data_IF_906177378202
#
_entry.id   IF_906177378202
#
_cell.length_a   1.000
_cell.length_b   1.000
_cell.length_c   1.000
_cell.angle_alpha   90.00
_cell.angle_beta   90.00
_cell.angle_gamma   90.00
#
_symmetry.space_group_name_H-M   'P 1'
#
loop_
_entity.id
_entity.type
_entity.pdbx_description
1 polymer ?
#
# COMPACT_ATOMS: atom_id res chain seq x y z
N UNK A 1 3.00 36.01 4.73
CA UNK A 1 4.11 35.41 3.92
C UNK A 1 3.19 33.78 4.28
N UNK A 2 2.67 32.94 3.65
CA UNK A 2 2.50 31.64 3.54
C UNK A 2 3.18 30.70 3.52
N UNK A 3 3.68 29.85 4.79
CA UNK A 3 4.22 28.91 4.93
C UNK A 3 4.28 27.55 4.18
N UNK A 4 4.60 27.92 2.78
CA UNK A 4 4.52 26.54 1.78
C UNK A 4 5.50 25.66 2.02
N UNK A 5 6.08 25.59 3.26
CA UNK A 5 7.33 24.73 3.53
C UNK A 5 6.75 23.04 3.66
N UNK A 6 5.86 22.71 4.47
CA UNK A 6 4.87 21.68 4.94
C UNK A 6 4.67 20.87 3.67
N UNK A 7 4.15 20.69 2.66
CA UNK A 7 3.35 19.97 1.81
C UNK A 7 4.34 19.20 0.53
N UNK A 8 6.04 19.51 0.66
CA UNK A 8 6.63 18.56 -0.16
C UNK A 8 7.28 17.20 -0.45
N UNK A 9 6.90 16.59 0.66
CA UNK A 9 8.13 15.65 1.07
C UNK A 9 7.28 14.22 0.15
N UNK A 10 5.97 13.91 0.04
CA UNK A 10 5.04 13.16 -0.57
C UNK A 10 6.03 12.38 -2.04
N UNK A 11 6.76 13.42 -2.67
CA UNK A 11 7.71 12.29 -3.89
C UNK A 11 8.61 11.89 -3.28
N UNK A 12 9.25 11.42 -2.21
CA UNK A 12 10.77 10.77 -1.96
C UNK A 12 10.66 9.45 -1.66
N UNK A 13 9.49 8.82 -1.54
CA UNK A 13 9.40 7.01 -0.67
C UNK A 13 9.65 6.28 -1.50
N UNK A 14 10.43 6.47 -3.01
CA UNK A 14 10.48 4.90 -4.09
C UNK A 14 11.77 4.01 -3.79
N UNK A 15 12.37 4.47 -2.95
CA UNK A 15 13.73 3.85 -2.31
C UNK A 15 13.28 2.39 -1.67
N UNK A 16 11.62 2.15 -1.22
CA UNK A 16 11.61 1.45 -0.49
C UNK A 16 11.15 0.13 -1.25
N UNK A 17 10.85 0.36 -2.28
CA UNK A 17 10.59 -0.40 -3.58
C UNK A 17 11.39 -1.49 -3.58
N UNK A 18 10.87 -2.59 -3.84
CA UNK A 18 11.71 -4.03 -3.13
C UNK A 18 12.17 -4.69 -4.75
N UNK A 19 12.44 -3.99 -5.10
CA UNK A 19 13.46 -4.12 -6.95
C UNK A 19 13.04 -5.68 -7.49
N UNK A 20 11.84 -6.19 -6.99
CA UNK A 20 11.41 -7.23 -6.85
C UNK A 20 10.07 -7.47 -7.02
N UNK A 21 9.51 -8.77 -8.36
CA UNK A 21 8.08 -9.05 -8.19
C UNK A 21 7.40 -9.45 -7.01
N UNK A 22 6.42 -9.15 -6.80
CA UNK A 22 5.49 -9.55 -5.82
C UNK A 22 4.50 -10.04 -6.24
N UNK A 23 3.44 -10.95 -5.47
CA UNK A 23 2.30 -11.37 -5.93
C UNK A 23 1.24 -10.38 -5.86
N UNK A 24 0.55 -10.21 -7.11
CA UNK A 24 -0.52 -9.04 -7.70
C UNK A 24 -1.35 -8.34 -6.42
N UNK A 25 -1.55 -7.84 -6.25
CA UNK A 25 -2.46 -6.73 -5.39
C UNK A 25 -4.09 -7.37 -5.91
N UNK A 26 -4.75 -8.10 -4.85
CA UNK A 26 -6.51 -8.57 -4.96
C UNK A 26 -6.56 -9.23 -3.64
N UNK A 27 -7.79 -8.85 -3.59
CA UNK A 27 -8.84 -8.69 -2.81
C UNK A 27 -9.54 -7.75 -2.48
N UNK A 28 -9.56 -7.04 -2.71
CA UNK A 28 -10.44 -5.07 -2.83
C UNK A 28 -11.61 -4.97 -3.35
N UNK A 29 -11.02 -5.79 -4.86
CA UNK A 29 -11.78 -5.85 -5.72
C UNK A 29 -13.47 -6.15 -5.64
N UNK A 30 -13.35 -7.14 -5.16
CA UNK A 30 -14.98 -8.15 -4.68
C UNK A 30 -15.20 -7.00 -2.93
N UNK A 31 -14.76 -6.05 -2.77
CA UNK A 31 -15.33 -5.63 -1.36
C UNK A 31 -16.61 -4.73 -1.60
N UNK A 32 -17.43 -4.20 -0.95
CA UNK A 32 -18.60 -3.60 -1.06
C UNK A 32 -17.89 -1.83 -1.17
N UNK A 33 -18.00 -1.30 -1.95
CA UNK A 33 -18.14 0.76 -2.12
C UNK A 33 -19.13 0.75 -0.41
N UNK A 34 -18.23 1.16 0.27
CA UNK A 34 -18.37 1.98 1.23
C UNK A 34 -18.17 3.39 1.90
N UNK A 35 -18.22 4.31 2.42
CA UNK A 35 -18.01 5.29 3.10
C UNK A 35 -16.52 5.71 3.48
N UNK A 36 -15.85 6.60 3.68
CA UNK A 36 -14.31 6.86 3.77
C UNK A 36 -14.24 6.57 5.46
N UNK A 37 -15.40 6.70 6.21
CA UNK A 37 -15.49 6.26 7.80
C UNK A 37 -15.04 4.68 7.91
N UNK A 38 -16.08 4.21 6.95
CA UNK A 38 -16.26 2.98 7.10
C UNK A 38 -15.22 1.78 6.42
N UNK A 39 -14.10 2.44 5.35
CA UNK A 39 -13.07 2.23 4.99
C UNK A 39 -12.12 2.65 5.65
N UNK A 40 -11.55 3.13 6.31
CA UNK A 40 -10.93 3.48 7.21
C UNK A 40 -10.97 3.07 8.88
N UNK A 41 -11.93 2.48 9.02
CA UNK A 41 -12.35 1.56 10.36
C UNK A 41 -11.34 0.51 10.62
N UNK A 42 -11.28 -0.18 9.64
CA UNK A 42 -9.90 -1.52 9.99
C UNK A 42 -8.66 -1.09 10.22
N UNK A 43 -8.59 0.54 9.68
CA UNK A 43 -6.82 1.20 9.78
C UNK A 43 -6.50 1.61 10.99
N UNK A 44 -7.75 1.90 11.98
CA UNK A 44 -7.13 2.46 13.11
C UNK A 44 -6.22 1.88 14.11
N UNK A 45 -6.43 0.25 14.44
CA UNK A 45 -4.14 -0.37 14.81
C UNK A 45 -3.61 -0.02 14.31
N UNK A 46 -3.43 0.56 12.99
CA UNK A 46 -2.36 0.80 12.18
C UNK A 46 -1.68 2.10 11.48
N UNK A 47 -3.18 3.02 11.24
CA UNK A 47 -2.35 4.22 11.10
C UNK A 47 -3.23 5.33 12.29
N UNK A 48 -2.38 5.70 12.90
CA UNK A 48 -2.39 6.48 13.95
C UNK A 48 -3.16 7.71 13.60
N UNK A 49 -3.62 8.17 14.26
CA UNK A 49 -5.04 9.39 14.31
C UNK A 49 -5.64 9.12 13.21
N UNK A 50 -6.20 8.17 12.08
CA UNK A 50 -6.94 8.34 11.51
C UNK A 50 -8.49 9.09 11.43
N UNK A 51 -8.87 8.50 12.46
CA UNK A 51 -10.25 8.89 13.03
C UNK A 51 -10.05 10.51 13.06
N UNK A 52 -9.44 11.03 13.60
CA UNK A 52 -9.22 12.76 13.70
C UNK A 52 -8.94 12.98 12.34
N UNK A 53 -7.87 12.76 11.44
CA UNK A 53 -7.91 12.92 10.00
C UNK A 53 -9.12 12.59 9.12
N UNK A 54 -9.70 11.71 9.48
CA UNK A 54 -11.24 11.25 8.57
C UNK A 54 -12.17 12.93 9.17
N UNK A 55 -12.28 13.07 10.15
CA UNK A 55 -13.11 13.54 10.76
C UNK A 55 -12.55 15.34 9.95
N UNK A 56 -11.79 15.42 10.37
CA UNK A 56 -10.52 16.88 9.33
C UNK A 56 -10.95 16.99 7.90
N UNK A 57 -11.48 15.96 7.55
CA UNK A 57 -11.04 15.87 6.20
C UNK A 57 -12.94 15.99 6.06
N UNK A 58 -13.83 15.57 6.65
CA UNK A 58 -15.22 15.67 6.38
C UNK A 58 -15.95 17.19 6.99
N UNK A 59 -14.87 18.29 8.16
CA UNK A 59 -14.92 19.27 7.75
C UNK A 59 -14.61 20.40 6.98
N UNK A 60 -14.01 20.18 5.99
CA UNK A 60 -13.08 20.45 4.84
C UNK A 60 -14.06 20.87 4.02
N UNK A 61 -15.04 20.65 3.65
CA UNK A 61 -16.34 20.05 2.87
C UNK A 61 -16.09 19.72 1.38
N UNK A 62 -14.88 18.92 1.36
CA UNK A 62 -14.50 18.58 0.01
C UNK A 62 -15.21 18.28 -0.94
N UNK A 63 -15.48 19.03 -2.48
CA UNK A 63 -16.41 19.26 -3.11
C UNK A 63 -15.70 18.70 -4.16
N UNK A 64 -17.53 17.21 -4.75
CA UNK A 64 -17.32 16.10 -5.61
C UNK A 64 -16.98 16.69 -7.07
N UNK A 65 -15.80 16.47 -7.67
CA UNK A 65 -15.62 16.82 -9.06
C UNK A 65 -15.63 15.45 -9.86
N UNK A 66 -15.73 15.61 -10.88
CA UNK A 66 -15.01 14.43 -11.95
C UNK A 66 -15.96 13.29 -12.12
N UNK A 67 -17.66 13.29 -11.43
CA UNK A 67 -17.94 11.84 -11.49
C UNK A 67 -17.62 11.64 -10.35
N UNK A 68 -17.38 11.83 -9.30
CA UNK A 68 -16.72 11.14 -7.89
C UNK A 68 -17.60 11.85 -6.98
N UNK A 69 -18.08 10.66 -6.18
CA UNK A 69 -18.77 10.79 -5.06
C UNK A 69 -17.72 11.57 -3.59
N UNK A 70 -18.76 12.09 -2.95
CA UNK A 70 -17.30 12.91 -1.74
C UNK A 70 -16.99 12.28 -0.77
N UNK A 71 -17.19 10.67 -1.17
CA UNK A 71 -16.37 9.87 0.28
C UNK A 71 -15.25 9.27 -0.82
N UNK A 72 -15.21 9.07 -2.42
CA UNK A 72 -14.46 8.96 -2.97
C UNK A 72 -13.13 9.86 -3.15
N UNK A 73 -13.71 11.88 -3.50
CA UNK A 73 -12.84 12.40 -3.23
C UNK A 73 -12.02 12.44 -2.08
N UNK A 74 -12.82 12.23 -0.73
CA UNK A 74 -12.23 12.41 0.31
C UNK A 74 -11.50 11.07 0.85
N UNK A 75 -11.31 10.37 -0.23
CA UNK A 75 -10.53 9.07 0.27
C UNK A 75 -8.86 9.72 -0.79
N UNK A 76 -9.23 10.64 -1.57
CA UNK A 76 -7.94 11.56 -2.33
C UNK A 76 -7.53 12.19 -1.88
N UNK A 77 -8.46 13.20 -0.99
CA UNK A 77 -7.77 13.96 0.14
C UNK A 77 -7.22 13.53 1.54
N UNK A 78 -7.69 12.04 1.69
CA UNK A 78 -7.00 11.66 3.02
C UNK A 78 -5.83 10.98 2.59
N UNK A 79 -5.40 10.35 1.48
CA UNK A 79 -4.32 9.92 0.76
C UNK A 79 -3.52 11.31 0.88
N UNK A 80 -3.63 12.05 0.15
CA UNK A 80 -2.95 13.46 -0.35
C UNK A 80 -2.20 13.90 1.15
N UNK A 81 -3.02 13.82 2.01
CA UNK A 81 -2.93 14.57 3.45
C UNK A 81 -1.32 14.41 3.94
N UNK A 82 -0.77 15.35 4.58
CA UNK A 82 0.35 14.89 5.13
C UNK A 82 0.07 15.55 6.26
N UNK A 83 0.42 14.24 7.88
CA UNK A 83 0.56 15.66 9.00
C UNK A 83 1.71 14.73 10.05
N UNK A 84 1.86 15.73 11.18
CA UNK A 84 2.76 15.30 12.14
C UNK A 84 2.76 13.95 13.04
N UNK A 85 3.56 13.27 13.51
CA UNK A 85 4.71 13.15 13.04
C UNK A 85 4.72 12.63 11.30
N UNK A 86 5.37 13.19 10.49
CA UNK A 86 5.51 12.65 9.05
C UNK A 86 5.21 11.54 8.80
N UNK A 87 5.98 10.84 9.34
CA UNK A 87 6.24 9.09 8.96
C UNK A 87 4.56 8.77 9.65
N UNK A 88 3.67 8.87 10.12
CA UNK A 88 2.38 8.84 10.57
C UNK A 88 1.11 9.08 9.50
N UNK A 89 1.74 9.87 8.24
CA UNK A 89 0.70 10.15 6.93
C UNK A 89 0.53 8.90 6.09
N UNK A 90 -1.14 9.25 6.23
CA UNK A 90 -1.50 8.19 5.69
C UNK A 90 -0.98 7.19 4.38
N UNK A 91 -0.21 8.33 3.72
CA UNK A 91 0.38 7.46 2.46
C UNK A 91 1.36 6.94 2.47
N UNK A 92 2.35 6.92 3.59
CA UNK A 92 3.67 6.36 3.69
C UNK A 92 3.16 5.09 4.26
N UNK A 93 2.50 5.09 5.47
CA UNK A 93 2.03 3.51 5.80
C UNK A 93 1.44 2.81 4.75
N UNK A 94 0.64 3.45 3.93
CA UNK A 94 -0.04 2.59 3.21
C UNK A 94 1.10 2.20 1.63
N UNK A 95 1.69 3.02 1.21
CA UNK A 95 2.49 2.59 0.77
C UNK A 95 4.09 1.70 0.87
N UNK A 96 4.30 1.93 2.29
CA UNK A 96 5.05 0.91 2.86
C UNK A 96 4.02 -0.52 3.15
N UNK A 97 3.21 -0.45 3.14
CA UNK A 97 2.23 -1.72 3.36
C UNK A 97 2.45 -2.26 1.96
N UNK A 98 2.11 -1.62 0.84
CA UNK A 98 2.21 -2.39 -0.37
C UNK A 98 3.56 -2.38 -0.84
N UNK A 99 4.65 -1.89 -0.21
CA UNK A 99 5.84 -2.16 -0.89
C UNK A 99 6.38 -3.68 0.08
N UNK A 100 5.99 -3.99 0.97
CA UNK A 100 6.13 -4.86 2.09
C UNK A 100 5.97 -6.62 1.05
N UNK A 101 7.17 -7.06 1.52
CA UNK A 101 7.01 -8.12 0.79
C UNK A 101 5.97 -9.60 1.54
N UNK A 102 5.82 -8.71 2.97
CA UNK A 102 4.58 -10.24 3.64
C UNK A 102 3.08 -9.41 3.70
N UNK A 103 3.06 -8.44 2.71
CA UNK A 103 1.82 -7.40 2.87
C UNK A 103 0.35 -8.32 2.56
N UNK A 104 0.91 -9.69 2.23
CA UNK A 104 -0.58 -10.69 2.55
C UNK A 104 -1.17 -10.52 3.61
N UNK A 105 -0.64 -10.72 4.75
CA UNK A 105 -1.07 -10.13 5.89
C UNK A 105 -1.64 -9.28 6.23
N UNK A 106 -1.39 -8.18 5.96
CA UNK A 106 -1.87 -6.52 5.96
C UNK A 106 -2.50 -6.09 5.11
N UNK A 107 -2.62 -6.67 3.60
CA UNK A 107 -3.85 -6.14 3.17
C UNK A 107 -5.09 -6.18 3.16
N UNK A 108 -5.67 -7.19 3.53
CA UNK A 108 -6.90 -7.60 4.35
C UNK A 108 -7.60 -6.55 5.23
N UNK A 109 -6.58 -5.94 6.26
CA UNK A 109 -6.97 -4.52 6.64
C UNK A 109 -7.32 -3.36 5.49
N UNK A 110 -6.96 -3.31 4.53
CA UNK A 110 -6.73 -2.25 3.63
C UNK A 110 -8.07 -2.13 2.24
N UNK A 111 -8.51 -3.47 2.40
CA UNK A 111 -9.26 -3.63 0.91
C UNK A 111 -10.25 -2.64 1.22
N UNK A 112 -10.95 -2.93 1.52
CA UNK A 112 -12.29 -1.19 1.94
C UNK A 112 -11.60 -0.32 1.60
N UNK A 113 -10.13 0.36 1.88
CA UNK A 113 -10.03 1.78 1.44
C UNK A 113 -9.36 1.95 -0.10
N UNK A 114 -8.48 0.50 -0.42
CA UNK A 114 -8.67 0.12 -1.83
C UNK A 114 -9.31 -0.06 -2.51
N UNK A 115 -10.52 0.07 -2.27
CA UNK A 115 -11.38 -0.43 -2.92
C UNK A 115 -12.58 0.63 -3.47
N UNK A 116 -12.77 2.02 -2.63
CA UNK A 116 -12.89 3.15 -2.38
C UNK A 116 -12.21 4.11 -3.16
N UNK A 117 -10.74 3.97 -2.65
CA UNK A 117 -9.69 4.98 -3.12
C UNK A 117 -9.42 4.67 -4.89
N UNK A 118 -9.10 3.47 -5.57
CA UNK A 118 -8.60 2.47 -6.73
C UNK A 118 -10.00 2.82 -7.35
N UNK A 119 -11.20 2.81 -6.70
CA UNK A 119 -12.83 3.36 -7.68
C UNK A 119 -12.87 4.89 -8.47
N UNK A 120 -12.49 5.61 -7.27
CA UNK A 120 -12.33 6.88 -7.12
C UNK A 120 -10.88 7.25 -8.51
N UNK A 121 -9.88 6.92 -8.22
CA UNK A 121 -9.28 6.93 -9.05
C UNK A 121 -9.52 6.12 -10.64
N UNK A 122 -10.01 5.58 -10.87
CA UNK A 122 -10.61 4.89 -11.80
C UNK A 122 -11.50 5.61 -13.10
N UNK A 123 -12.18 6.64 -11.92
CA UNK A 123 -13.03 7.84 -12.88
C UNK A 123 -12.22 8.81 -13.19
N UNK A 124 -11.38 8.91 -12.85
CA UNK A 124 -10.23 10.52 -13.21
C UNK A 124 -9.62 9.56 -14.70
N UNK A 125 -9.45 11.08 -15.95
CA UNK A 125 -9.13 10.67 -17.09
C UNK A 125 -7.76 10.51 -16.97
N UNK A 126 -6.92 9.40 -17.31
CA UNK A 126 -5.97 9.23 -17.89
C UNK A 126 -4.70 10.38 -18.55
N UNK A 127 -3.65 10.76 -17.91
CA UNK A 127 -2.84 11.53 -18.01
C UNK A 127 -2.25 10.95 -19.76
N UNK A 128 -2.56 11.65 -21.07
CA UNK A 128 -2.50 10.69 -22.09
C UNK A 128 -1.00 11.08 -22.48
N UNK A 129 -0.37 9.79 -22.67
CA UNK A 129 1.04 9.68 -23.07
C UNK A 129 2.07 11.38 -23.11
N UNK A 130 2.14 11.73 -21.77
CA UNK A 130 3.15 12.22 -21.44
C UNK A 130 4.53 12.21 -19.66
N UNK A 131 5.53 13.18 -20.47
CA UNK A 131 6.74 13.05 -19.56
C UNK A 131 6.04 13.57 -18.39
N UNK A 132 6.33 12.48 -16.88
CA UNK A 132 6.37 13.69 -15.65
C UNK A 132 7.19 13.14 -14.96
N UNK A 133 7.45 14.32 -13.92
CA UNK A 133 8.58 13.97 -13.54
C UNK A 133 8.02 13.45 -11.86
N UNK A 134 9.75 13.39 -11.10
CA UNK A 134 9.55 12.78 -9.53
C UNK A 134 10.97 12.96 -8.95
N UNK A 135 11.13 13.83 -7.90
CA UNK A 135 12.45 13.90 -7.59
C UNK A 135 12.95 13.29 -6.09
N UNK A 136 14.11 12.89 -5.76
CA UNK A 136 13.97 11.79 -4.67
C UNK A 136 15.59 12.39 -4.17
N UNK A 137 15.28 12.35 -2.54
CA UNK A 137 16.99 13.29 -2.29
C UNK A 137 17.91 12.01 -1.79
N UNK A 138 17.87 10.69 -2.66
CA UNK A 138 18.81 9.93 -2.55
C UNK A 138 19.49 9.96 -3.85
N UNK A 139 20.57 8.44 -4.03
CA UNK A 139 21.01 8.16 -5.32
C UNK A 139 20.54 6.96 -5.35
N UNK A 140 19.84 7.24 -6.66
CA UNK A 140 19.67 5.49 -7.54
C UNK A 140 19.99 4.98 -8.38
N UNK A 141 21.05 5.37 -8.99
CA UNK A 141 21.70 5.26 -10.37
C UNK A 141 21.99 3.79 -10.21
N UNK A 142 22.82 3.40 -8.91
CA UNK A 142 22.99 1.95 -9.02
C UNK A 142 21.43 0.70 -8.58
N UNK A 143 20.84 1.28 -8.44
CA UNK A 143 19.28 0.37 -8.33
C UNK A 143 18.51 0.34 -9.65
N UNK A 144 18.88 1.30 -10.71
CA UNK A 144 18.12 1.32 -11.77
C UNK A 144 19.08 1.25 -13.02
N UNK A 145 19.38 0.12 -13.23
CA UNK A 145 19.88 -0.58 -14.59
C UNK A 145 19.69 -0.38 -15.92
N UNK A 146 20.30 0.59 -16.80
CA UNK A 146 19.56 0.45 -18.06
C UNK A 146 18.83 -0.84 -18.73
N UNK A 147 18.29 -0.64 -19.21
CA UNK A 147 16.94 -2.38 -20.02
C UNK A 147 16.43 -2.73 -18.74
N UNK A 148 16.88 -2.28 -17.66
CA UNK A 148 15.75 -3.79 -16.75
C UNK A 148 14.71 -2.94 -16.83
N UNK A 149 13.72 -3.70 -16.34
CA UNK A 149 12.05 -3.88 -15.94
C UNK A 149 11.96 -3.93 -14.59
N UNK A 150 10.87 -2.99 -13.89
CA UNK A 150 10.84 -2.95 -12.74
C UNK A 150 9.10 -2.53 -12.28
N UNK A 151 9.30 -3.11 -11.21
CA UNK A 151 7.62 -2.73 -10.84
C UNK A 151 7.77 -1.69 -9.53
N UNK A 152 6.50 -0.81 -9.48
CA UNK A 152 6.60 0.61 -8.60
C UNK A 152 5.62 -0.22 -7.84
N UNK A 153 5.31 -0.93 -6.59
CA UNK A 153 4.44 -1.42 -5.73
C UNK A 153 3.54 -0.22 -4.89
N UNK A 154 4.01 0.61 -4.67
CA UNK A 154 3.55 1.90 -4.09
C UNK A 154 2.76 2.99 -4.79
N UNK A 155 1.28 3.32 -4.29
CA UNK A 155 1.38 4.84 -5.31
C UNK A 155 2.71 6.15 -5.45
N UNK A 156 2.54 6.37 -6.27
CA UNK A 156 3.74 7.36 -6.56
C UNK A 156 3.39 8.81 -6.84
N UNK A 157 3.66 9.87 -6.54
CA UNK A 157 3.06 11.07 -6.09
C UNK A 157 4.28 11.89 -7.60
N UNK A 158 3.79 12.21 -8.47
CA UNK A 158 4.52 12.67 -9.66
C UNK A 158 4.05 14.49 -9.89
N UNK A 159 5.24 15.00 -10.69
CA UNK A 159 4.44 16.53 -11.24
C UNK A 159 4.96 16.45 -12.60
N UNK A 160 4.18 17.25 -12.98
CA UNK A 160 4.17 18.16 -14.46
C UNK A 160 5.29 18.56 -15.06
N UNK A 161 5.63 19.74 -14.10
CA UNK A 161 6.76 21.25 -14.26
C UNK A 161 7.85 20.27 -13.20
N UNK A 162 8.79 20.94 -13.93
CA UNK A 162 10.30 20.80 -13.43
C UNK A 162 10.63 21.88 -12.18
N UNK A 163 10.02 22.87 -12.49
CA UNK A 163 10.06 24.09 -11.38
C UNK A 163 9.66 23.56 -9.78
N UNK A 164 8.45 22.70 -10.40
CA UNK A 164 8.57 22.29 -8.54
C UNK A 164 9.17 21.23 -8.09
N UNK A 165 10.33 21.10 -8.71
CA UNK A 165 11.44 20.47 -8.14
C UNK A 165 12.37 21.56 -7.80
N UNK A 166 12.27 22.37 -7.90
CA UNK A 166 13.40 23.63 -7.40
C UNK A 166 13.58 23.55 -6.28
N UNK A 167 12.20 23.79 -5.27
CA UNK A 167 12.03 24.12 -3.87
C UNK A 167 12.71 23.18 -2.76
N UNK A 168 13.98 23.56 -1.72
CA UNK A 168 14.84 22.85 -1.49
C UNK A 168 13.62 21.90 0.04
N UNK A 169 12.40 21.78 -0.12
CA UNK A 169 11.29 21.10 0.76
C UNK A 169 11.50 20.18 0.39
N UNK A 170 11.34 19.97 -1.44
CA UNK A 170 10.68 18.82 -2.64
C UNK A 170 12.18 17.68 -2.98
N UNK A 171 13.32 18.90 -3.55
CA UNK A 171 14.15 18.25 -4.60
C UNK A 171 15.28 19.14 -4.32
N UNK A 172 15.24 20.46 -4.19
CA UNK A 172 16.31 21.30 -3.95
C UNK A 172 17.37 21.26 -5.26
N UNK A 173 18.13 22.00 -4.72
CA UNK A 173 19.50 22.59 -5.88
C UNK A 173 20.46 21.51 -6.00
N UNK A 174 20.99 21.37 -4.29
CA UNK A 174 21.90 20.77 -3.65
C UNK A 174 21.42 19.27 -3.08
N UNK A 175 22.64 18.77 -2.45
CA UNK A 175 22.87 17.04 -2.23
C UNK A 175 22.37 15.96 -3.17
N UNK A 176 22.87 14.99 -2.40
CA UNK A 176 22.88 13.80 -3.48
C UNK A 176 21.16 13.29 -3.62
N UNK A 177 21.21 13.12 -4.79
CA UNK A 177 19.74 13.40 -5.35
C UNK A 177 19.25 12.59 -6.36
N UNK A 178 18.42 12.12 -6.84
CA UNK A 178 17.66 11.55 -7.95
C UNK A 178 16.79 11.61 -8.86
N UNK A 179 16.75 12.89 -9.83
CA UNK A 179 15.51 12.92 -10.99
C UNK A 179 14.82 12.05 -11.74
N UNK A 180 13.78 11.43 -11.47
CA UNK A 180 12.94 10.37 -12.51
C UNK A 180 12.16 11.28 -13.66
N UNK A 181 12.22 10.80 -14.82
CA UNK A 181 11.43 11.52 -15.67
C UNK A 181 10.69 10.03 -16.72
N UNK A 182 9.52 10.61 -16.42
CA UNK A 182 8.48 9.12 -16.59
C UNK A 182 7.62 9.44 -17.81
N UNK A 183 8.38 8.80 -18.44
CA UNK A 183 6.91 8.70 -20.07
C UNK A 183 5.97 7.64 -19.51
N UNK A 184 4.99 8.65 -19.54
CA UNK A 184 3.60 7.69 -18.61
C UNK A 184 2.44 8.01 -19.33
N UNK A 185 1.01 6.79 -19.52
CA UNK A 185 0.10 6.81 -20.16
C UNK A 185 -1.38 6.78 -19.18
N UNK A 186 -1.02 6.92 -17.61
CA UNK A 186 -1.92 6.05 -16.66
C UNK A 186 -2.20 6.67 -15.52
N UNK A 187 -1.05 8.14 -15.47
CA UNK A 187 -0.75 9.10 -14.35
C UNK A 187 -2.57 9.66 -14.03
N UNK A 188 -2.64 9.59 -13.23
CA UNK A 188 -3.88 10.66 -12.85
C UNK A 188 -3.59 12.11 -11.89
N UNK A 189 -4.22 12.87 -12.53
CA UNK A 189 -4.35 14.15 -12.06
C UNK A 189 -5.17 13.96 -10.79
N UNK A 190 -4.95 14.57 -9.72
CA UNK A 190 -5.77 14.06 -8.87
C UNK A 190 -6.12 15.68 -7.50
N UNK A 191 -5.04 17.04 -8.46
CA UNK A 191 -5.18 18.42 -7.74
C UNK A 191 -6.54 18.82 -7.38
N UNK A 192 -7.92 18.29 -8.00
CA UNK A 192 -9.51 18.73 -7.66
C UNK A 192 -9.46 17.96 -6.43
N UNK A 193 -9.33 17.05 -5.89
CA UNK A 193 -9.55 15.91 -4.99
C UNK A 193 -8.39 16.28 -3.60
N UNK A 194 -7.34 16.62 -4.00
CA UNK A 194 -6.12 16.44 -3.20
C UNK A 194 -6.53 17.56 -1.89
N UNK A 195 -5.92 17.44 -0.93
CA UNK A 195 -5.83 17.99 0.18
C UNK A 195 -5.14 19.58 -0.21
N UNK A 196 -4.11 19.45 -0.59
CA UNK A 196 -3.45 20.52 -1.32
C UNK A 196 -3.43 20.68 -2.70
N UNK A 197 -4.62 21.89 -3.35
CA UNK A 197 -4.77 21.99 -4.62
C UNK A 197 -4.19 23.03 -5.00
N UNK A 198 -3.21 23.48 -4.71
CA UNK A 198 -2.53 24.39 -5.00
C UNK A 198 -0.83 23.45 -6.02
N UNK A 199 -1.13 21.93 -5.92
CA UNK A 199 -0.11 21.28 -6.45
C UNK A 199 -0.95 20.57 -7.73
N UNK A 200 -0.01 20.76 -9.16
CA UNK A 200 -0.70 19.60 -9.96
C UNK A 200 -0.26 18.62 -9.64
N UNK A 201 -0.48 17.79 -8.50
CA UNK A 201 0.07 16.48 -8.34
C UNK A 201 -0.23 15.28 -10.00
N UNK A 202 0.28 14.50 -10.17
CA UNK A 202 0.01 13.20 -11.32
C UNK A 202 0.20 11.88 -10.45
N UNK A 203 -0.75 11.28 -9.85
CA UNK A 203 -0.85 10.21 -8.93
C UNK A 203 -0.33 8.87 -10.02
N UNK A 204 0.29 7.98 -9.68
CA UNK A 204 0.51 6.37 -10.53
C UNK A 204 0.07 5.70 -9.58
N UNK A 205 -0.60 4.75 -10.18
CA UNK A 205 -1.36 3.73 -9.29
C UNK A 205 -0.24 2.70 -8.92
N UNK A 206 -0.46 2.02 -7.87
CA UNK A 206 0.54 0.86 -7.87
C UNK A 206 0.61 -0.33 -8.79
N UNK A 207 1.78 -1.02 -8.45
CA UNK A 207 1.94 -2.35 -9.61
C UNK A 207 2.01 -1.43 -10.72
N UNK A 208 2.16 -0.65 -11.59
CA UNK A 208 2.66 0.01 -12.75
C UNK A 208 4.53 -0.75 -13.09
N UNK A 209 4.65 -1.13 -13.98
CA UNK A 209 6.14 -1.86 -14.88
C UNK A 209 6.27 -0.98 -15.41
N UNK A 210 7.92 -0.75 -15.16
CA UNK A 210 8.72 0.60 -15.92
C UNK A 210 9.85 -0.09 -16.64
N UNK A 211 10.22 0.40 -17.60
CA UNK A 211 11.50 0.12 -18.17
C UNK A 211 12.30 1.27 -18.33
N UNK A 212 13.37 0.38 -17.60
CA UNK A 212 14.80 1.83 -17.23
C UNK A 212 15.48 2.18 -19.34
N UNK A 213 15.20 3.64 -19.53
CA UNK A 213 15.67 3.55 -20.45
C UNK A 213 17.52 4.40 -20.47
N UNK A 214 17.38 5.10 -19.58
CA UNK A 214 18.62 5.69 -19.50
C UNK A 214 18.83 5.75 -18.28
N UNK A 215 20.22 6.04 -17.79
CA UNK A 215 20.33 6.68 -16.20
C UNK A 215 21.77 7.06 -16.64
N UNK A 216 22.00 8.89 -15.74
CA UNK A 216 23.34 8.99 -16.38
C UNK A 216 23.01 10.36 -14.86
N UNK A 217 24.60 10.21 -14.41
CA UNK A 217 25.26 11.24 -13.59
C UNK A 217 25.03 12.68 -14.31
N UNK A 218 24.83 13.73 -13.86
CA UNK A 218 24.45 14.71 -14.10
C UNK A 218 25.41 15.58 -13.36
N UNK A 219 26.59 15.50 -12.45
CA UNK A 219 27.34 16.58 -11.68
C UNK A 219 26.37 16.67 -10.41
N UNK A 220 27.33 17.22 -9.65
CA UNK A 220 26.65 18.19 -8.71
C UNK A 220 25.68 16.97 -7.59
N UNK A 221 26.12 15.69 -7.48
CA UNK A 221 25.20 14.71 -6.52
C UNK A 221 24.01 14.38 -7.23
N UNK A 222 23.43 14.88 -8.77
CA UNK A 222 22.22 14.42 -9.38
C UNK A 222 22.33 13.79 -10.41
N UNK A 223 21.65 12.63 -10.16
CA UNK A 223 21.31 11.69 -10.89
C UNK A 223 20.61 11.77 -11.87
N UNK A 224 19.87 11.35 -13.02
CA UNK A 224 18.70 11.56 -13.98
C UNK A 224 18.43 10.04 -14.05
N UNK A 225 17.18 9.49 -14.00
CA UNK A 225 16.91 8.72 -14.75
C UNK A 225 15.89 8.37 -15.84
N UNK A 226 15.60 7.92 -16.60
CA UNK A 226 14.83 7.69 -17.71
C UNK A 226 13.66 6.96 -17.29
N UNK A 227 12.39 6.66 -17.19
CA UNK A 227 11.76 5.46 -16.84
C UNK A 227 10.56 5.78 -18.50
N UNK A 228 9.89 4.30 -18.77
CA UNK A 228 8.64 3.81 -19.90
C UNK A 228 7.99 3.46 -19.17
N UNK A 229 7.08 3.74 -18.91
CA UNK A 229 5.95 2.56 -18.36
C UNK A 229 5.42 1.67 -19.21
N UNK A 230 5.63 0.52 -19.24
CA UNK A 230 5.73 -0.73 -19.89
C UNK A 230 3.99 -1.20 -19.43
N UNK A 231 3.41 -1.71 -20.26
CA UNK A 231 1.99 -2.69 -20.38
C UNK A 231 2.70 -4.21 -19.64
N UNK A 232 2.17 -5.00 -18.39
CA UNK A 232 3.37 -5.63 -17.45
C UNK A 232 2.30 -7.21 -18.66
N UNK A 233 2.76 -8.35 -18.96
CA UNK A 233 2.40 -9.49 -19.52
C UNK A 233 1.18 -10.09 -18.70
N UNK A 234 0.58 -9.91 -17.33
CA UNK A 234 0.14 -10.38 -16.26
C UNK A 234 -0.65 -9.03 -15.57
N UNK A 235 -1.59 -8.48 -14.87
CA UNK A 235 -1.92 -7.45 -14.21
C UNK A 235 -0.93 -7.64 -12.84
N UNK A 236 -0.70 -7.00 -12.59
CA UNK A 236 0.27 -6.62 -10.87
C UNK A 236 -1.03 -6.08 -10.01
N UNK A 237 -2.04 -5.72 -10.29
CA UNK A 237 -2.97 -5.54 -9.75
C UNK A 237 -4.16 -5.56 -10.59
N UNK A 238 -5.83 -5.93 -9.40
CA UNK A 238 -6.90 -6.26 -9.68
C UNK A 238 -7.64 -5.21 -10.33
N UNK A 239 -8.45 -5.35 -11.72
CA UNK A 239 -9.22 -3.99 -11.85
C UNK A 239 -10.54 -4.26 -10.83
N UNK A 240 -10.76 -2.74 -10.38
CA UNK A 240 -12.00 -2.54 -10.24
C UNK A 240 -13.04 -2.22 -11.36
N UNK A 241 -14.12 -2.80 -10.66
CA UNK A 241 -15.34 -2.73 -12.13
C UNK A 241 -16.07 -1.72 -11.13
N UNK A 242 -16.20 -0.57 -12.20
CA UNK A 242 -17.67 0.28 -11.72
C UNK A 242 -18.77 0.00 -12.31
N UNK A 243 -19.50 -1.34 -11.06
CA UNK A 243 -20.75 -1.11 -11.14
C UNK A 243 -21.43 -0.57 -10.11
N UNK A 244 -22.55 0.45 -10.93
CA UNK A 244 -23.21 1.36 -9.51
C UNK A 244 -23.96 0.36 -9.28
N UNK A 245 -24.66 1.34 -8.20
CA UNK A 245 -25.48 0.15 -7.31
C UNK A 245 -27.16 0.14 -7.55
N UNK A 246 -26.84 -1.74 -7.40
CA UNK A 246 -28.15 -2.14 -7.39
C UNK A 246 -29.37 -1.73 -6.85
N UNK A 247 -30.25 -1.10 -8.21
CA UNK A 247 -31.54 -0.47 -7.26
C UNK A 247 -32.12 -1.30 -6.24
N UNK A 248 -32.55 -1.45 -5.37
CA UNK A 248 -33.73 -2.38 -4.54
C UNK A 248 -35.08 -2.33 -5.42
N UNK A 249 -35.53 -3.45 -5.93
CA UNK A 249 -36.76 -3.49 -6.87
C UNK A 249 -37.30 -4.99 -5.97
N UNK A 250 -38.62 -4.71 -5.08
CA UNK A 250 -39.52 -5.22 -4.26
C UNK A 250 -39.84 -6.09 -5.38
N UNK A 251 -40.17 -7.47 -4.65
CA UNK A 251 -41.15 -8.21 -4.46
C UNK A 251 -42.05 -8.49 -5.98
N UNK A 252 -42.05 -9.70 -6.27
CA UNK A 252 -42.85 -10.23 -7.06
C UNK A 252 -43.28 -12.22 -7.08
N UNK A 253 -44.11 -12.66 -6.31
CA UNK A 253 -43.80 -13.84 -6.33
C UNK A 253 -44.80 -14.47 -7.46
N UNK A 254 -44.50 -16.12 -7.71
CA UNK A 254 -45.16 -16.97 -8.24
C UNK A 254 -45.07 -17.44 -9.85
N UNK A 255 -45.31 -18.49 -10.35
CA UNK A 255 -45.42 -19.80 -10.14
C UNK A 255 -44.71 -20.86 -10.97
N UNK A 256 -44.49 -21.87 -10.52
CA UNK A 256 -43.35 -22.79 -11.27
C UNK A 256 -44.57 -23.53 -12.38
N UNK A 257 -44.00 -23.80 -13.07
CA UNK A 257 -44.20 -25.78 -13.82
C UNK A 257 -43.18 -26.06 -13.89
N UNK A 258 -43.67 -27.82 -14.01
CA UNK A 258 -42.14 -28.73 -14.47
C UNK A 258 -42.33 -29.50 -15.42
N UNK A 259 -41.40 -29.74 -16.42
CA UNK A 259 -40.89 -31.27 -17.01
C UNK A 259 -41.88 -31.39 -18.12
N UNK A 260 -41.24 -32.40 -19.21
CA UNK A 260 -40.29 -33.40 -18.76
C UNK A 260 -38.49 -33.71 -19.31
N UNK A 261 -38.16 -34.43 -19.17
CA UNK A 261 -36.93 -34.93 -19.26
C UNK A 261 -36.84 -35.76 -20.39
N UNK A 262 -35.68 -35.61 -21.62
CA UNK A 262 -35.16 -36.80 -22.11
C UNK A 262 -33.42 -37.00 -22.22
N UNK A 263 -33.19 -38.12 -21.75
CA UNK A 263 -32.21 -38.50 -21.68
C UNK A 263 -31.03 -38.53 -22.80
N UNK A 264 -29.82 -38.00 -22.79
CA UNK A 264 -29.04 -38.71 -23.88
C UNK A 264 -27.40 -39.04 -23.08
N UNK A 265 -27.44 -39.75 -22.91
CA UNK A 265 -25.42 -40.61 -22.84
C UNK A 265 -24.41 -40.05 -22.80
N UNK A 266 -23.84 -40.01 -21.57
CA UNK A 266 -22.15 -40.25 -21.09
C UNK A 266 -21.02 -40.27 -21.86
N UNK A 267 -20.16 -39.66 -22.21
CA UNK A 267 -18.79 -39.76 -22.23
C UNK A 267 -17.66 -39.75 -21.70
N UNK A 268 -17.19 -40.40 -20.84
CA UNK A 268 -16.34 -41.04 -19.85
C UNK A 268 -14.60 -40.03 -20.29
N UNK A 269 -13.89 -39.08 -19.23
CA UNK A 269 -12.71 -38.74 -19.52
C UNK A 269 -12.42 -38.66 -17.52
N UNK A 270 -10.83 -39.67 -17.87
CA UNK A 270 -10.76 -40.05 -16.63
C UNK A 270 -9.91 -39.30 -15.18
N UNK A 271 -9.75 -39.19 -13.97
CA UNK A 271 -9.88 -38.34 -13.51
C UNK A 271 -8.80 -39.24 -12.74
N UNK A 272 -7.40 -38.39 -12.28
CA UNK A 272 -6.04 -39.12 -11.99
C UNK A 272 -6.29 -38.47 -10.68
N UNK A 273 -5.90 -39.00 -9.66
CA UNK A 273 -5.65 -38.84 -7.92
C UNK A 273 -4.45 -38.04 -7.99
N UNK A 274 -4.93 -36.97 -6.95
CA UNK A 274 -3.50 -35.89 -6.49
C UNK A 274 -2.88 -37.05 -5.03
N UNK A 275 -1.65 -37.01 -4.96
CA UNK A 275 -1.03 -37.63 -4.28
C UNK A 275 -1.18 -36.96 -2.84
N UNK A 276 -0.98 -37.64 -1.46
CA UNK A 276 -0.98 -37.16 -0.24
C UNK A 276 -0.11 -36.10 0.31
N UNK A 277 -0.04 -35.40 1.45
CA UNK A 277 1.23 -34.54 1.87
C UNK A 277 1.61 -35.25 2.94
N UNK A 278 3.23 -35.55 2.30
CA UNK A 278 4.15 -35.66 3.79
C UNK A 278 4.21 -35.59 4.76
N UNK A 279 4.68 -35.76 6.06
CA UNK A 279 4.38 -35.32 7.53
C UNK A 279 5.74 -34.30 8.00
N UNK A 280 5.76 -33.25 7.96
CA UNK A 280 6.98 -32.50 8.84
C UNK A 280 7.68 -33.16 9.32
N UNK A 281 9.37 -32.85 9.61
CA UNK A 281 10.34 -33.12 10.34
C UNK A 281 10.46 -32.05 11.33
N UNK A 282 10.40 -32.57 12.74
CA UNK A 282 10.40 -32.60 14.40
C UNK A 282 11.50 -31.07 14.59
N UNK A 283 10.81 -29.75 14.72
CA UNK A 283 11.70 -28.75 15.47
C UNK A 283 12.53 -28.56 16.31
N UNK A 284 13.91 -28.92 16.65
CA UNK A 284 14.26 -28.65 17.98
C UNK A 284 14.10 -27.39 18.43
N UNK A 285 13.94 -27.62 19.94
CA UNK A 285 13.83 -26.56 20.98
C UNK A 285 14.91 -25.25 20.81
N UNK A 286 14.39 -24.39 20.72
CA UNK A 286 15.29 -22.84 20.64
C UNK A 286 15.08 -22.61 22.17
N UNK A 287 15.77 -22.35 22.54
CA UNK A 287 15.71 -21.77 24.37
C UNK A 287 16.43 -20.63 24.29
N UNK A 288 15.66 -19.73 24.94
CA UNK A 288 16.47 -18.08 24.64
C UNK A 288 16.54 -18.02 26.37
N UNK A 289 17.03 -17.09 27.05
CA UNK A 289 17.20 -16.44 28.71
C UNK A 289 17.97 -15.08 28.39
N UNK A 290 17.06 -14.02 28.99
CA UNK A 290 16.86 -13.11 29.87
C UNK A 290 17.05 -13.09 31.03
N UNK A 291 17.55 -13.99 31.61
CA UNK A 291 17.46 -13.91 32.91
C UNK A 291 18.65 -12.75 33.73
N UNK A 292 18.32 -12.26 34.62
CA UNK A 292 18.74 -11.28 35.45
C UNK A 292 19.29 -10.27 34.28
N UNK A 293 18.75 -10.10 33.81
CA UNK A 293 18.86 -8.60 32.63
C UNK A 293 18.32 -7.39 33.31
N UNK A 294 17.74 -7.23 34.24
CA UNK A 294 17.63 -6.03 34.85
C UNK A 294 16.03 -5.48 33.76
N UNK A 295 15.68 -6.70 32.54
CA UNK A 295 14.50 -6.36 32.06
C UNK A 295 12.96 -5.35 32.79
N UNK A 296 12.61 -4.76 32.36
CA UNK A 296 11.40 -3.76 32.99
C UNK A 296 10.61 -3.69 31.72
N UNK A 297 9.23 -3.72 31.63
CA UNK A 297 8.06 -3.35 30.92
C UNK A 297 7.90 -2.88 29.77
N UNK A 298 9.09 -1.74 29.49
CA UNK A 298 9.52 -0.73 28.72
C UNK A 298 10.29 -2.21 27.87
N UNK A 299 10.87 -3.05 28.14
CA UNK A 299 11.98 -3.67 27.67
C UNK A 299 11.33 -4.88 26.59
N UNK A 300 9.95 -5.33 26.91
CA UNK A 300 9.26 -6.18 26.46
C UNK A 300 8.81 -5.98 25.11
N UNK A 301 8.77 -5.12 24.57
CA UNK A 301 8.36 -5.36 23.16
C UNK A 301 10.13 -5.41 22.42
N UNK A 302 10.58 -5.58 23.01
CA UNK A 302 12.16 -5.89 22.40
C UNK A 302 12.41 -7.26 22.76
N UNK A 303 12.04 -8.27 23.63
CA UNK A 303 12.03 -8.98 24.07
C UNK A 303 10.85 -10.02 23.05
N UNK A 304 9.99 -9.80 23.07
CA UNK A 304 8.84 -10.04 21.89
C UNK A 304 9.20 -10.44 20.69
N UNK A 305 10.21 -9.06 20.19
CA UNK A 305 10.68 -9.04 18.58
C UNK A 305 12.05 -10.10 18.04
N UNK A 306 13.01 -9.93 19.59
CA UNK A 306 14.02 -10.79 19.43
C UNK A 306 13.80 -12.12 19.73
N UNK A 307 13.18 -12.53 20.76
CA UNK A 307 13.10 -13.78 21.42
C UNK A 307 12.24 -14.67 20.76
N UNK A 308 10.83 -14.21 20.35
CA UNK A 308 9.55 -14.45 20.33
C UNK A 308 9.12 -14.51 18.56
N UNK A 309 9.69 -13.39 17.98
CA UNK A 309 9.12 -13.49 16.60
C UNK A 309 10.29 -13.52 15.66
N UNK A 310 11.48 -13.03 16.14
CA UNK A 310 12.81 -13.13 15.43
C UNK A 310 13.30 -14.62 15.54
N UNK A 311 13.80 -15.25 16.43
CA UNK A 311 14.68 -16.34 17.27
C UNK A 311 13.25 -17.40 17.05
N UNK A 312 12.19 -17.50 16.96
CA UNK A 312 10.66 -18.66 17.17
C UNK A 312 10.84 -19.41 18.70
N UNK A 313 11.65 -18.67 19.51
CA UNK A 313 12.01 -19.74 20.81
C UNK A 313 10.65 -20.78 21.35
N UNK A 314 11.11 -21.54 21.78
CA UNK A 314 9.80 -22.69 22.48
C UNK A 314 9.85 -22.64 23.79
N UNK A 315 11.22 -21.87 24.32
CA UNK A 315 10.92 -21.85 25.93
C UNK A 315 12.02 -20.27 25.88
N UNK A 316 11.55 -19.57 27.25
CA UNK A 316 11.76 -18.13 27.28
C UNK A 316 12.14 -17.82 28.63
N UNK A 317 13.46 -17.71 29.48
CA UNK A 317 13.68 -17.85 30.90
C UNK A 317 13.98 -16.47 30.68
N UNK A 318 12.85 -15.69 31.51
CA UNK A 318 12.78 -14.31 32.71
C UNK A 318 13.00 -13.91 33.52
N UNK A 319 13.49 -15.18 34.73
CA UNK A 319 13.87 -15.19 35.42
C UNK A 319 14.71 -14.22 36.14
N UNK A 320 14.26 -13.49 37.88
CA UNK A 320 15.03 -12.25 38.36
C UNK A 320 14.96 -11.27 37.51
N UNK A 321 13.86 -10.72 37.11
CA UNK A 321 13.41 -9.41 36.52
C UNK A 321 12.69 -8.54 37.21
N UNK A 322 12.19 -7.60 36.52
CA UNK A 322 11.46 -6.69 37.48
C UNK A 322 9.83 -6.28 36.15
N UNK A 323 9.45 -7.48 35.72
CA UNK A 323 8.02 -7.68 34.65
C UNK A 323 6.99 -7.06 35.85
N UNK A 324 5.84 -6.41 35.62
CA UNK A 324 4.71 -6.05 36.27
C UNK A 324 3.93 -7.05 35.16
N UNK A 325 2.36 -7.08 35.40
CA UNK A 325 1.27 -7.43 35.21
C UNK A 325 1.22 -7.27 33.52
N UNK A 326 1.57 -5.81 33.44
CA UNK A 326 1.59 -4.98 32.05
C UNK A 326 2.52 -5.65 31.05
N UNK A 327 3.35 -5.72 31.35
CA UNK A 327 4.27 -6.61 31.11
C UNK A 327 4.99 -8.17 30.52
N UNK A 328 4.02 -8.79 31.60
CA UNK A 328 3.04 -10.32 31.46
C UNK A 328 1.90 -10.20 30.07
N UNK A 329 1.25 -9.15 30.54
CA UNK A 329 -0.10 -9.42 29.52
C UNK A 329 0.46 -8.77 28.08
N UNK A 330 1.50 -8.20 27.71
CA UNK A 330 2.28 -8.05 26.21
C UNK A 330 2.88 -8.93 26.18
N UNK A 331 3.43 -9.92 26.69
CA UNK A 331 4.47 -11.03 26.06
C UNK A 331 3.21 -12.17 26.00
N UNK A 332 1.99 -12.29 27.04
CA UNK A 332 1.28 -13.67 26.75
C UNK A 332 0.27 -13.10 25.49
N UNK A 333 -0.31 -11.86 24.78
CA UNK A 333 -0.14 -11.54 23.55
C UNK A 333 0.56 -11.79 22.20
N UNK A 334 1.45 -11.59 22.89
CA UNK A 334 2.83 -11.77 21.72
C UNK A 334 2.68 -13.76 21.51
N UNK A 335 2.59 -14.37 22.83
CA UNK A 335 3.09 -15.83 22.19
C UNK A 335 1.67 -16.40 21.45
N UNK A 336 0.30 -15.96 21.56
CA UNK A 336 -1.00 -16.09 21.09
C UNK A 336 -0.53 -16.39 19.08
N UNK A 337 0.65 -15.29 18.84
CA UNK A 337 0.92 -15.39 17.75
C UNK A 337 2.05 -15.94 17.38
N UNK A 338 2.77 -16.85 18.25
CA UNK A 338 4.12 -17.82 18.48
C UNK A 338 3.79 -19.11 17.40
N UNK A 339 4.45 -19.35 16.63
CA UNK A 339 4.04 -20.81 15.81
C UNK A 339 4.25 -22.24 15.97
N UNK A 340 5.90 -21.92 16.83
CA UNK A 340 6.51 -22.66 17.13
C UNK A 340 6.07 -24.13 18.06
N UNK A 341 4.78 -24.11 18.49
CA UNK A 341 4.34 -25.04 19.15
C UNK A 341 3.83 -26.30 18.52
#
# INVERSE_FOLDING_TARGET
>A
MADGSRDAYRFSDVDGEPMRRLPPLRGFENMPLVSLEQATQPLIPYVPEIEHMVYIIQGNNIQSHDGLTVDESSSIALYSMEWSPRKNSFYIILNDTLRNSNREALLPSWNKFLRLFLTALSKLPSFGHRTIYRGIKLNLGQKYKEGARIVWWGFSSCTKTVGVLENDAFFGKSGTRTLFAIECDTGKNIRQHSFYQNEDEILLLPGREFEVVSSIDMGHQLTMIQLKEVAPRFPNIASVTSSEPSTITTTGTAAATAKPVVAVAAAAAAVVPKPAPKPKPPVQPVEVSYRDKNITDADIPRVIKEAIVQQQCTKLDLFKNQITHEGAALLAKALRNNTTF
#
